data_IF_107164989774
#
_entry.id   IF_107164989774
#
_cell.length_a   1.000
_cell.length_b   1.000
_cell.length_c   1.000
_cell.angle_alpha   90.00
_cell.angle_beta   90.00
_cell.angle_gamma   90.00
#
_symmetry.space_group_name_H-M   'P 1'
#
loop_
_entity.id
_entity.type
_entity.pdbx_description
1 polymer ?
#
# COMPACT_ATOMS: atom_id res chain seq x y z
N UNK A 1 42.79 -27.64 -11.85
CA UNK A 1 41.45 -27.50 -10.93
C UNK A 1 40.53 -27.48 -11.97
N UNK A 2 39.99 -28.54 -11.57
CA UNK A 2 38.38 -29.02 -12.11
C UNK A 2 37.64 -27.89 -11.95
N UNK A 3 36.58 -27.20 -12.52
CA UNK A 3 35.55 -26.58 -12.10
C UNK A 3 34.18 -26.46 -12.80
N UNK A 4 33.11 -27.08 -12.08
CA UNK A 4 31.94 -27.30 -12.31
C UNK A 4 31.07 -26.62 -11.49
N UNK A 5 30.10 -25.39 -12.35
CA UNK A 5 29.11 -24.69 -10.80
C UNK A 5 27.95 -24.66 -12.20
N UNK A 6 26.64 -25.05 -11.24
CA UNK A 6 24.99 -24.82 -11.97
C UNK A 6 24.36 -24.24 -10.85
N UNK A 7 23.78 -22.91 -11.21
CA UNK A 7 23.23 -21.98 -10.76
C UNK A 7 21.60 -21.84 -10.89
N UNK A 8 20.53 -21.79 -10.03
CA UNK A 8 19.29 -21.62 -10.19
C UNK A 8 18.72 -20.33 -9.62
N UNK A 9 18.23 -19.71 -9.89
CA UNK A 9 17.44 -18.32 -9.82
C UNK A 9 16.55 -18.18 -10.53
N UNK A 10 15.53 -18.07 -9.50
CA UNK A 10 13.78 -17.63 -9.64
C UNK A 10 13.67 -16.76 -9.36
N UNK A 11 12.60 -15.36 -10.55
CA UNK A 11 11.78 -14.33 -9.42
C UNK A 11 10.97 -14.12 -9.78
N UNK A 12 9.75 -14.13 -8.93
CA UNK A 12 8.60 -13.52 -9.11
C UNK A 12 7.69 -11.92 -8.62
N UNK A 13 7.63 -11.60 -9.42
CA UNK A 13 7.26 -10.49 -9.12
C UNK A 13 5.64 -10.16 -9.08
N UNK A 14 4.58 -9.54 -8.46
CA UNK A 14 3.18 -9.46 -8.37
C UNK A 14 3.14 -7.77 -8.39
N UNK A 15 2.36 -7.22 -9.22
CA UNK A 15 2.01 -6.04 -8.96
C UNK A 15 0.41 -6.01 -9.08
N UNK A 16 -0.51 -5.83 -8.23
CA UNK A 16 -1.93 -5.37 -8.13
C UNK A 16 -2.57 -3.79 -7.43
N UNK A 17 -2.27 -3.27 -8.44
CA UNK A 17 -2.69 -1.87 -8.56
C UNK A 17 -4.40 -1.76 -8.38
N UNK A 18 -4.89 -0.94 -7.73
CA UNK A 18 -6.78 -1.08 -8.12
C UNK A 18 -6.99 0.82 -8.21
N UNK A 19 -8.04 0.91 -8.88
CA UNK A 19 -8.54 2.12 -8.93
C UNK A 19 -9.78 2.37 -9.45
N UNK A 20 -10.53 3.68 -8.23
CA UNK A 20 -11.81 3.27 -8.58
C UNK A 20 -12.13 4.90 -8.90
N UNK A 21 -13.11 4.64 -10.12
CA UNK A 21 -13.44 5.77 -11.32
C UNK A 21 -14.66 5.79 -11.47
N UNK A 22 -15.55 7.26 -12.08
CA UNK A 22 -16.96 7.15 -12.40
C UNK A 22 -16.72 6.68 -13.98
N UNK A 23 -18.21 6.23 -14.65
CA UNK A 23 -18.49 6.05 -16.08
C UNK A 23 -17.95 7.14 -16.98
N UNK A 24 -17.58 6.88 -17.60
CA UNK A 24 -16.30 7.63 -18.99
C UNK A 24 -15.89 8.51 -18.33
N UNK A 25 -15.12 8.57 -17.30
CA UNK A 25 -14.08 9.39 -16.46
C UNK A 25 -12.81 8.51 -16.57
N UNK A 26 -11.54 8.99 -17.28
CA UNK A 26 -10.19 8.81 -17.31
C UNK A 26 -9.70 9.27 -15.51
N UNK A 27 -9.05 7.87 -15.51
CA UNK A 27 -8.73 7.91 -13.68
C UNK A 27 -7.08 7.31 -14.11
N UNK A 28 -6.16 8.08 -13.25
CA UNK A 28 -4.59 7.77 -13.32
C UNK A 28 -4.04 7.15 -12.15
N UNK A 29 -2.81 6.26 -12.46
CA UNK A 29 -1.85 5.19 -10.81
C UNK A 29 -0.71 5.62 -11.39
N UNK A 30 0.10 6.23 -10.43
CA UNK A 30 1.63 6.05 -11.11
C UNK A 30 2.06 5.97 -9.47
N UNK A 31 3.03 4.57 -9.24
CA UNK A 31 3.50 4.73 -7.91
C UNK A 31 5.06 4.66 -8.89
N UNK A 32 5.85 4.72 -8.14
CA UNK A 32 8.01 4.34 -8.69
C UNK A 32 8.49 4.79 -7.91
N UNK A 33 9.89 4.91 -7.95
CA UNK A 33 10.85 5.39 -7.39
C UNK A 33 12.19 6.28 -8.03
N UNK A 34 12.49 7.54 -7.18
CA UNK A 34 13.26 8.30 -8.59
C UNK A 34 14.72 7.67 -7.83
N UNK A 35 16.16 7.58 -8.27
CA UNK A 35 17.05 7.36 -8.05
C UNK A 35 18.48 8.35 -9.05
N UNK A 36 19.59 8.91 -8.23
CA UNK A 36 20.19 9.73 -8.56
C UNK A 36 21.15 9.04 -9.54
N UNK A 37 21.21 9.12 -10.55
CA UNK A 37 22.48 8.12 -11.23
C UNK A 37 23.58 9.43 -11.45
N UNK A 38 25.10 8.77 -11.77
CA UNK A 38 26.23 9.66 -11.94
C UNK A 38 26.10 10.22 -13.33
N UNK A 39 26.34 10.92 -14.45
CA UNK A 39 26.34 11.33 -15.72
C UNK A 39 27.45 11.78 -16.39
N UNK A 40 27.79 12.48 -15.98
CA UNK A 40 28.92 12.98 -16.28
C UNK A 40 30.28 12.93 -14.67
N UNK A 41 31.57 13.25 -15.26
CA UNK A 41 32.39 13.59 -14.00
C UNK A 41 33.41 14.95 -14.88
N UNK A 42 33.21 15.96 -14.32
CA UNK A 42 34.25 17.27 -14.74
C UNK A 42 34.99 18.03 -13.71
N UNK A 43 35.94 17.68 -13.79
CA UNK A 43 37.09 18.29 -12.56
C UNK A 43 36.95 17.78 -11.45
N UNK A 44 36.67 16.47 -11.16
CA UNK A 44 36.36 15.66 -10.34
C UNK A 44 35.21 15.94 -9.54
N UNK A 45 34.50 16.56 -10.47
CA UNK A 45 33.04 16.48 -9.64
C UNK A 45 31.75 15.96 -10.34
N UNK A 46 30.94 14.88 -9.79
CA UNK A 46 30.44 14.03 -10.06
C UNK A 46 28.77 14.95 -10.78
N UNK A 47 28.79 15.26 -11.71
CA UNK A 47 27.11 15.77 -12.15
C UNK A 47 25.77 14.67 -12.32
N UNK A 48 24.72 14.88 -10.99
CA UNK A 48 24.16 13.76 -10.59
C UNK A 48 22.68 14.07 -11.29
N UNK A 49 22.02 13.27 -12.00
CA UNK A 49 20.59 13.32 -12.74
C UNK A 49 19.99 12.57 -12.10
N UNK A 50 18.46 12.84 -12.13
CA UNK A 50 17.36 11.48 -11.78
C UNK A 50 16.87 11.05 -12.23
N UNK A 51 17.21 9.63 -12.28
CA UNK A 51 15.95 8.56 -13.09
C UNK A 51 15.35 7.89 -12.26
N UNK A 52 14.18 7.70 -13.38
CA UNK A 52 12.98 7.55 -12.65
C UNK A 52 12.21 6.43 -12.65
N UNK A 53 11.84 5.28 -11.88
CA UNK A 53 11.57 4.21 -12.94
C UNK A 53 9.91 4.02 -12.28
N UNK A 54 8.83 3.49 -12.94
CA UNK A 54 7.38 3.88 -12.26
C UNK A 54 6.87 2.68 -12.76
N UNK A 55 5.75 2.24 -12.18
CA UNK A 55 4.47 1.78 -12.86
C UNK A 55 3.67 2.59 -13.26
N UNK A 56 3.01 3.03 -14.10
CA UNK A 56 1.76 3.95 -14.73
C UNK A 56 0.94 2.96 -15.46
N UNK A 57 -0.72 3.40 -14.95
CA UNK A 57 -1.71 3.01 -15.35
C UNK A 57 -2.78 4.17 -15.55
N UNK A 58 -3.71 4.11 -16.67
CA UNK A 58 -4.56 5.01 -17.32
C UNK A 58 -5.59 4.47 -17.70
N UNK A 59 -6.67 4.37 -16.97
CA UNK A 59 -7.98 3.41 -17.42
C UNK A 59 -9.35 5.00 -17.47
N UNK A 60 -10.13 4.38 -18.73
CA UNK A 60 -11.28 4.93 -19.06
C UNK A 60 -12.32 3.95 -18.94
N UNK A 61 -13.26 4.01 -18.27
CA UNK A 61 -14.37 2.41 -18.10
C UNK A 61 -15.35 3.49 -18.95
N UNK A 62 -15.81 2.13 -19.58
CA UNK A 62 -17.62 3.01 -19.99
C UNK A 62 -18.62 1.09 -19.91
N UNK A 63 -19.86 1.75 -18.83
CA UNK A 63 -20.67 0.80 -18.49
C UNK A 63 -21.64 0.55 -19.79
N UNK A 64 -21.75 -0.61 -19.88
CA UNK A 64 -22.84 -0.54 -21.17
C UNK A 64 -23.90 -1.20 -20.83
N UNK A 65 -24.96 -0.67 -21.40
CA UNK A 65 -26.45 -1.21 -20.36
C UNK A 65 -26.89 -2.44 -19.97
N UNK A 66 -25.71 -3.38 -21.13
CA UNK A 66 -25.55 -5.27 -20.94
C UNK A 66 -25.32 -5.56 -19.31
N UNK A 67 -24.51 -4.25 -18.78
CA UNK A 67 -23.75 -4.74 -17.37
C UNK A 67 -22.34 -5.09 -18.00
N UNK A 68 -21.75 -4.93 -19.38
CA UNK A 68 -20.31 -4.54 -19.20
C UNK A 68 -20.08 -3.81 -19.26
N UNK A 69 -18.31 -3.68 -18.80
CA UNK A 69 -17.63 -3.00 -18.87
C UNK A 69 -16.24 -2.69 -19.92
N UNK A 70 -16.66 -1.75 -20.77
CA UNK A 70 -15.49 -1.41 -21.98
C UNK A 70 -14.48 -0.30 -21.49
N UNK A 71 -13.12 -0.87 -21.47
CA UNK A 71 -11.80 0.04 -20.69
C UNK A 71 -11.05 0.28 -22.06
N UNK A 72 -10.95 1.37 -22.27
CA UNK A 72 -9.64 2.11 -22.73
C UNK A 72 -8.29 1.98 -21.64
N UNK A 73 -7.20 1.12 -21.99
CA UNK A 73 -6.42 1.19 -20.61
C UNK A 73 -4.91 0.97 -21.21
N UNK A 74 -4.03 1.82 -20.79
CA UNK A 74 -2.53 2.19 -21.03
C UNK A 74 -2.25 2.10 -19.50
N UNK A 75 -1.14 1.10 -19.37
CA UNK A 75 -0.27 0.64 -18.60
C UNK A 75 0.94 0.63 -18.93
N UNK A 76 2.19 1.02 -18.12
CA UNK A 76 3.55 1.17 -18.39
C UNK A 76 4.16 0.94 -16.91
N UNK A 77 4.99 -0.40 -17.41
CA UNK A 77 5.80 -0.48 -15.95
C UNK A 77 7.65 -0.47 -16.45
N UNK A 78 7.73 0.74 -15.96
CA UNK A 78 9.58 1.08 -15.66
C UNK A 78 10.29 0.50 -14.35
N UNK A 79 11.02 0.09 -14.61
CA UNK A 79 12.03 -0.97 -14.14
C UNK A 79 13.79 -0.34 -14.07
N UNK A 80 14.58 -0.08 -12.70
CA UNK A 80 15.94 -0.50 -13.28
C UNK A 80 16.08 -1.43 -13.88
N UNK A 81 17.31 -1.57 -14.79
CA UNK A 81 17.92 -2.46 -15.50
C UNK A 81 19.24 -3.15 -14.76
N UNK A 82 19.54 -1.94 -13.82
CA UNK A 82 21.04 -2.29 -13.72
C UNK A 82 20.82 -2.06 -11.51
N UNK A 83 21.55 -2.62 -10.77
CA UNK A 83 21.61 -2.38 -9.68
C UNK A 83 22.95 -1.34 -9.30
N UNK A 84 23.90 -1.04 -10.16
CA UNK A 84 24.75 0.30 -9.70
C UNK A 84 24.24 1.26 -10.15
N UNK A 85 24.68 2.33 -9.68
CA UNK A 85 24.45 4.02 -10.10
C UNK A 85 25.22 4.79 -11.07
N UNK A 86 25.92 3.69 -11.78
CA UNK A 86 26.89 4.35 -12.48
C UNK A 86 26.25 4.31 -13.89
N UNK A 87 25.10 3.15 -13.98
CA UNK A 87 24.80 2.71 -15.47
C UNK A 87 22.85 3.15 -15.22
N UNK A 88 22.74 3.99 -16.02
CA UNK A 88 21.16 4.74 -16.47
C UNK A 88 20.08 3.94 -16.74
N UNK A 89 20.30 2.43 -17.07
CA UNK A 89 19.62 1.42 -18.11
C UNK A 89 18.21 1.08 -17.43
N UNK A 90 17.02 1.85 -17.96
CA UNK A 90 15.81 1.34 -17.58
C UNK A 90 14.81 0.04 -18.51
N UNK A 91 14.09 -0.22 -18.28
CA UNK A 91 13.51 -1.50 -18.84
C UNK A 91 11.86 -1.22 -18.63
N UNK A 92 11.32 -0.89 -20.31
CA UNK A 92 10.42 -0.40 -20.26
C UNK A 92 9.45 -1.26 -21.04
N UNK A 93 7.84 -1.90 -19.92
CA UNK A 93 6.90 -3.08 -20.57
C UNK A 93 5.61 -1.92 -20.57
N UNK A 94 5.23 -2.05 -21.65
CA UNK A 94 3.74 -1.60 -21.95
C UNK A 94 2.70 -1.99 -22.87
N UNK A 95 1.42 -1.43 -22.43
CA UNK A 95 0.53 -2.29 -22.86
C UNK A 95 -0.74 -0.96 -23.22
N UNK A 96 -1.08 -0.44 -24.35
CA UNK A 96 -2.00 -0.03 -24.78
C UNK A 96 -2.90 -0.87 -25.44
N UNK A 97 -4.31 -0.61 -24.56
CA UNK A 97 -5.36 -1.87 -25.31
C UNK A 97 -7.18 -1.09 -25.11
N UNK A 98 -7.97 -2.23 -25.70
CA UNK A 98 -9.19 -1.59 -25.20
C UNK A 98 -9.72 -3.00 -24.93
N UNK A 99 -10.43 -3.22 -23.88
CA UNK A 99 -11.44 -4.81 -23.61
C UNK A 99 -12.57 -4.41 -23.08
N UNK A 100 -13.11 -4.78 -23.53
CA UNK A 100 -14.66 -5.40 -23.15
C UNK A 100 -14.79 -6.34 -22.09
N UNK A 101 -15.62 -6.48 -20.62
CA UNK A 101 -15.40 -7.98 -19.94
C UNK A 101 -16.85 -7.48 -19.44
N UNK A 102 -17.16 -8.38 -18.76
CA UNK A 102 -18.15 -8.85 -17.59
C UNK A 102 -17.81 -7.95 -16.24
N UNK A 103 -18.63 -7.87 -15.29
CA UNK A 103 -18.76 -7.46 -13.75
C UNK A 103 -17.98 -8.80 -12.91
N UNK A 104 -16.76 -8.62 -12.69
CA UNK A 104 -15.97 -9.24 -11.90
C UNK A 104 -15.27 -10.30 -12.72
N UNK A 105 -15.13 -10.52 -13.74
CA UNK A 105 -14.72 -11.38 -14.64
C UNK A 105 -13.16 -10.65 -15.04
N UNK A 106 -11.92 -12.11 -14.79
CA UNK A 106 -10.49 -11.34 -15.22
C UNK A 106 -10.20 -11.58 -16.85
N UNK A 107 -9.70 -10.83 -17.60
CA UNK A 107 -9.16 -11.07 -18.71
C UNK A 107 -7.60 -10.68 -18.95
N UNK A 108 -7.42 -11.36 -19.68
CA UNK A 108 -5.82 -11.37 -20.33
C UNK A 108 -5.48 -10.15 -21.37
N UNK A 109 -5.18 -9.22 -20.85
CA UNK A 109 -4.97 -8.03 -21.67
C UNK A 109 -3.85 -8.08 -22.70
N UNK A 110 -3.00 -8.91 -22.49
CA UNK A 110 -1.63 -9.07 -23.28
C UNK A 110 -0.20 -10.01 -22.05
N UNK A 111 0.67 -10.06 -22.56
CA UNK A 111 2.23 -10.64 -22.26
C UNK A 111 3.07 -10.40 -22.88
N UNK A 112 4.25 -10.81 -22.97
CA UNK A 112 5.74 -11.18 -23.15
C UNK A 112 6.27 -12.67 -22.90
N UNK A 113 6.53 -13.38 -23.41
CA UNK A 113 7.35 -14.65 -23.45
C UNK A 113 8.70 -14.49 -23.85
N UNK A 114 9.92 -14.47 -23.20
CA UNK A 114 11.20 -14.00 -23.47
C UNK A 114 11.81 -15.49 -23.03
N UNK A 115 12.93 -16.42 -24.16
CA UNK A 115 13.23 -17.03 -24.11
C UNK A 115 14.76 -16.99 -24.86
N UNK A 116 16.05 -17.18 -23.71
CA UNK A 116 17.52 -16.70 -24.48
C UNK A 116 18.37 -17.60 -23.32
N UNK A 117 18.78 -18.45 -25.04
CA UNK A 117 19.97 -19.74 -24.62
C UNK A 117 21.05 -18.76 -25.20
N UNK A 118 22.11 -18.31 -24.68
CA UNK A 118 23.35 -18.55 -25.53
C UNK A 118 24.31 -19.63 -24.20
N UNK A 119 25.14 -20.05 -25.16
CA UNK A 119 26.48 -21.20 -24.84
C UNK A 119 27.40 -20.36 -25.70
N UNK A 120 28.73 -20.61 -24.71
CA UNK A 120 30.27 -20.03 -24.48
C UNK A 120 30.62 -21.48 -24.55
N UNK A 121 31.60 -21.39 -25.43
CA UNK A 121 32.89 -22.43 -25.98
C UNK A 121 33.96 -21.53 -26.29
N UNK A 122 35.06 -21.82 -24.65
CA UNK A 122 36.25 -21.13 -24.39
C UNK A 122 37.31 -22.48 -24.78
N UNK A 123 38.39 -21.98 -25.57
CA UNK A 123 39.40 -23.24 -26.32
C UNK A 123 40.89 -22.70 -25.14
N UNK A 124 40.99 -23.12 -24.39
CA UNK A 124 42.11 -22.96 -23.57
C UNK A 124 43.55 -23.34 -24.90
N UNK A 125 43.62 -24.15 -25.64
CA UNK A 125 44.31 -24.35 -26.19
C UNK A 125 43.75 -24.76 -27.64
N UNK A 126 44.07 -23.95 -28.52
CA UNK A 126 42.95 -24.16 -30.28
C UNK A 126 43.61 -25.42 -30.45
N UNK A 127 44.88 -25.91 -30.39
CA UNK A 127 45.43 -27.34 -31.08
C UNK A 127 45.04 -28.52 -30.21
N UNK A 128 44.99 -27.96 -28.56
CA UNK A 128 45.17 -29.44 -27.70
C UNK A 128 43.68 -29.62 -27.96
N UNK A 129 42.58 -28.90 -28.08
CA UNK A 129 41.31 -28.91 -27.56
C UNK A 129 40.44 -29.75 -28.68
N UNK A 130 41.11 -29.33 -30.18
CA UNK A 130 40.47 -29.88 -30.77
C UNK A 130 40.68 -31.70 -31.26
N UNK A 131 41.45 -31.85 -30.39
CA UNK A 131 41.78 -33.87 -30.10
C UNK A 131 40.75 -34.46 -29.63
N UNK A 132 40.05 -35.47 -30.40
CA UNK A 132 39.02 -36.60 -29.92
C UNK A 132 39.02 -37.04 -28.46
N UNK A 133 40.35 -37.13 -27.91
CA UNK A 133 40.23 -37.89 -26.66
C UNK A 133 40.42 -37.14 -25.37
N UNK A 134 41.35 -35.96 -25.72
CA UNK A 134 41.99 -35.05 -24.75
C UNK A 134 41.33 -33.56 -25.09
N UNK A 135 40.67 -33.35 -25.78
CA UNK A 135 40.73 -31.82 -26.26
C UNK A 135 39.60 -31.70 -25.09
N UNK A 136 38.42 -32.22 -24.56
CA UNK A 136 37.43 -31.59 -23.72
C UNK A 136 38.14 -31.03 -22.46
N UNK A 137 39.18 -31.81 -22.19
CA UNK A 137 40.47 -31.54 -20.92
C UNK A 137 41.01 -29.90 -21.22
N UNK A 138 40.74 -29.39 -21.98
CA UNK A 138 41.24 -27.86 -22.49
C UNK A 138 39.93 -27.31 -23.20
N UNK A 139 38.86 -27.55 -23.10
CA UNK A 139 37.45 -26.77 -23.42
C UNK A 139 36.76 -26.19 -22.33
N UNK A 140 36.43 -24.98 -22.14
CA UNK A 140 35.50 -24.62 -21.04
C UNK A 140 34.20 -24.62 -21.89
N UNK A 141 32.81 -24.80 -21.17
CA UNK A 141 31.84 -24.55 -22.01
C UNK A 141 30.72 -23.66 -20.67
N UNK A 142 30.46 -22.91 -21.12
CA UNK A 142 28.96 -22.24 -20.44
C UNK A 142 27.70 -22.51 -20.99
N UNK A 143 26.73 -22.94 -20.46
CA UNK A 143 25.51 -22.10 -20.84
C UNK A 143 25.07 -21.64 -20.01
N UNK A 144 24.13 -20.52 -20.38
CA UNK A 144 23.52 -19.91 -19.89
C UNK A 144 22.01 -19.61 -20.63
N UNK A 145 20.90 -19.97 -19.79
CA UNK A 145 19.30 -19.96 -20.11
C UNK A 145 18.42 -19.10 -18.97
N UNK A 146 17.81 -18.52 -19.84
CA UNK A 146 17.46 -17.18 -19.42
C UNK A 146 15.93 -17.23 -19.80
N UNK A 147 14.39 -17.18 -18.98
CA UNK A 147 13.22 -17.15 -19.31
C UNK A 147 12.61 -16.14 -18.80
N UNK A 148 11.54 -15.44 -19.20
CA UNK A 148 11.26 -14.05 -19.02
C UNK A 148 9.80 -14.18 -19.35
N UNK A 149 8.88 -14.21 -18.20
CA UNK A 149 7.56 -14.24 -18.93
C UNK A 149 6.36 -13.43 -17.80
N UNK A 150 5.94 -11.97 -19.03
CA UNK A 150 5.27 -11.05 -18.19
C UNK A 150 3.88 -11.34 -18.49
N UNK A 151 2.66 -10.92 -17.67
CA UNK A 151 1.02 -10.65 -18.17
C UNK A 151 0.41 -9.41 -17.54
N UNK A 152 -0.26 -9.60 -18.67
CA UNK A 152 -1.29 -8.00 -17.53
C UNK A 152 -2.61 -8.42 -17.72
N UNK A 153 -3.38 -8.81 -16.29
CA UNK A 153 -4.81 -9.15 -16.13
C UNK A 153 -5.29 -8.10 -15.34
N UNK A 154 -6.46 -8.15 -16.19
CA UNK A 154 -7.52 -6.96 -15.35
C UNK A 154 -8.74 -7.40 -15.09
N UNK A 155 -8.93 -6.70 -14.17
CA UNK A 155 -10.46 -7.69 -13.20
C UNK A 155 -11.59 -6.18 -13.02
N UNK A 156 -12.68 -5.87 -13.64
CA UNK A 156 -13.49 -4.51 -13.86
C UNK A 156 -14.31 -4.88 -12.51
N UNK A 157 -14.63 -4.01 -11.47
CA UNK A 157 -15.77 -4.10 -10.86
C UNK A 157 -16.46 -3.24 -10.63
N UNK A 158 -17.97 -3.19 -11.14
CA UNK A 158 -19.23 -2.30 -10.55
C UNK A 158 -19.75 -2.24 -9.35
N UNK A 159 -19.61 -0.91 -8.55
CA UNK A 159 -19.59 -0.45 -7.72
C UNK A 159 -21.03 0.53 -7.39
N UNK A 160 -21.54 0.23 -7.01
CA UNK A 160 -23.21 0.76 -7.01
C UNK A 160 -23.30 1.72 -5.48
N UNK A 161 -23.49 3.05 -5.71
CA UNK A 161 -23.58 3.46 -4.61
C UNK A 161 -24.99 3.14 -3.71
N UNK A 162 -24.36 3.38 -2.43
CA UNK A 162 -25.19 2.86 -1.11
C UNK A 162 -26.18 4.42 -0.81
N UNK A 163 -27.60 4.14 -1.19
CA UNK A 163 -28.68 5.70 -0.53
C UNK A 163 -28.69 5.07 0.77
N UNK A 164 -28.43 4.32 1.56
CA UNK A 164 -28.81 4.05 2.68
C UNK A 164 -28.09 4.58 3.96
N UNK A 165 -27.26 5.60 3.64
CA UNK A 165 -26.15 5.89 4.91
C UNK A 165 -25.31 4.83 5.62
N UNK A 166 -25.13 3.55 4.90
CA UNK A 166 -24.57 2.32 5.34
C UNK A 166 -23.13 2.70 4.49
N UNK A 167 -22.26 2.22 4.78
CA UNK A 167 -20.61 1.79 4.16
C UNK A 167 -20.67 0.96 2.98
N UNK A 168 -20.19 1.03 1.71
CA UNK A 168 -20.44 0.60 0.93
C UNK A 168 -19.31 -1.63 1.38
N UNK A 169 -19.95 -2.06 0.80
CA UNK A 169 -19.30 -3.69 1.24
C UNK A 169 -18.10 -3.70 0.44
N UNK A 170 -17.33 -2.90 -0.77
CA UNK A 170 -16.79 -2.76 -1.00
C UNK A 170 -15.34 -1.91 -0.42
N UNK A 171 -16.08 -0.99 0.43
CA UNK A 171 -15.35 0.27 1.62
C UNK A 171 -14.96 -1.03 2.83
N UNK A 172 -16.09 -1.85 2.85
CA UNK A 172 -15.66 -2.44 4.42
C UNK A 172 -14.98 -3.82 4.02
N UNK A 173 -14.90 -4.26 3.27
CA UNK A 173 -13.70 -5.09 2.72
C UNK A 173 -12.28 -4.84 2.67
N UNK A 174 -12.11 -3.62 2.46
CA UNK A 174 -10.70 -2.93 2.70
C UNK A 174 -10.16 -2.77 3.57
N UNK A 175 -11.38 -1.52 4.61
CA UNK A 175 -11.28 -1.68 5.84
C UNK A 175 -10.71 -2.29 6.52
N UNK A 176 -11.52 -3.70 6.76
CA UNK A 176 -11.56 -4.84 7.40
C UNK A 176 -9.96 -5.44 6.91
N UNK A 177 -9.44 -5.22 5.69
CA UNK A 177 -8.31 -6.08 5.56
C UNK A 177 -6.97 -4.95 6.18
N UNK A 178 -7.23 -3.78 5.85
CA UNK A 178 -6.30 -2.77 6.16
C UNK A 178 -6.14 -2.58 7.97
N UNK A 179 -6.82 -3.27 8.49
CA UNK A 179 -6.94 -2.93 9.87
C UNK A 179 -6.42 -4.39 10.56
N UNK A 180 -6.56 -5.74 9.47
CA UNK A 180 -5.54 -7.07 9.57
C UNK A 180 -4.35 -6.79 9.40
N UNK A 181 -4.11 -6.09 8.61
CA UNK A 181 -2.55 -5.72 8.23
C UNK A 181 -1.69 -5.03 9.34
N UNK A 182 -2.67 -3.81 9.54
CA UNK A 182 -2.16 -3.21 10.94
C UNK A 182 -1.85 -3.88 11.97
N UNK A 183 -3.07 -4.77 12.40
CA UNK A 183 -3.19 -5.32 13.80
C UNK A 183 -2.02 -6.25 13.80
N UNK A 184 -1.39 -7.12 12.77
CA UNK A 184 -0.63 -7.90 12.21
C UNK A 184 0.83 -7.53 12.28
N UNK A 185 0.77 -6.25 11.88
CA UNK A 185 2.34 -5.42 12.45
C UNK A 185 2.54 -4.87 13.44
N UNK A 186 1.38 -4.51 14.21
CA UNK A 186 1.48 -4.16 15.45
C UNK A 186 2.04 -5.39 16.64
N UNK A 187 1.67 -6.36 16.46
CA UNK A 187 1.94 -7.65 16.96
C UNK A 187 3.29 -7.85 16.50
N UNK A 188 4.01 -7.49 15.87
CA UNK A 188 5.10 -7.88 15.41
C UNK A 188 6.20 -6.88 16.01
N UNK A 189 5.85 -6.18 16.26
CA UNK A 189 6.13 -4.48 17.40
C UNK A 189 6.41 -4.76 18.42
N UNK A 190 5.33 -5.87 19.10
CA UNK A 190 5.28 -5.99 20.53
C UNK A 190 5.85 -7.34 20.97
N UNK A 191 6.90 -8.11 19.56
CA UNK A 191 7.54 -8.95 19.91
C UNK A 191 9.12 -8.77 20.07
N UNK A 192 9.11 -7.86 19.87
CA UNK A 192 10.08 -6.78 20.14
C UNK A 192 11.07 -6.56 21.48
N UNK A 193 11.99 -7.32 21.85
CA UNK A 193 12.10 -7.17 23.27
C UNK A 193 11.89 -6.21 24.45
N UNK A 194 11.46 -6.96 25.56
CA UNK A 194 10.79 -5.33 26.23
C UNK A 194 11.54 -4.40 26.56
N UNK A 195 12.69 -4.16 27.19
CA UNK A 195 13.64 -3.28 26.56
C UNK A 195 13.46 -2.20 25.49
N UNK A 196 13.38 -2.82 24.38
CA UNK A 196 13.48 -1.79 23.13
C UNK A 196 11.95 -1.07 23.41
N UNK A 197 10.88 -2.27 23.85
CA UNK A 197 9.74 -0.94 24.20
C UNK A 197 9.64 0.11 25.38
N UNK A 198 10.66 0.13 26.38
CA UNK A 198 10.63 0.87 27.12
C UNK A 198 12.08 1.82 26.67
N UNK A 199 12.61 1.83 26.22
CA UNK A 199 13.26 2.73 25.75
C UNK A 199 13.21 3.42 23.99
N UNK A 200 12.50 2.70 23.66
CA UNK A 200 12.29 3.34 22.16
C UNK A 200 10.91 2.85 21.48
N UNK A 201 9.65 3.20 22.91
CA UNK A 201 8.14 2.88 22.64
C UNK A 201 7.82 4.49 22.27
N UNK A 202 7.94 5.01 21.29
CA UNK A 202 7.50 6.10 20.85
C UNK A 202 5.84 5.80 21.33
N UNK A 203 5.27 6.35 21.48
CA UNK A 203 3.42 6.49 21.48
C UNK A 203 2.85 6.52 20.19
N UNK A 204 2.59 5.33 20.59
CA UNK A 204 1.38 4.77 19.06
C UNK A 204 0.64 5.42 19.03
N UNK A 205 0.63 6.54 18.39
CA UNK A 205 -0.69 6.91 17.00
C UNK A 205 -1.24 5.24 17.05
N UNK A 206 -2.79 5.28 17.76
CA UNK A 206 -3.30 3.94 17.54
C UNK A 206 -4.16 4.40 15.79
N UNK A 207 -3.68 4.08 14.76
CA UNK A 207 -4.13 3.74 13.61
C UNK A 207 -5.31 3.45 13.50
N UNK A 208 -5.67 1.95 13.87
CA UNK A 208 -6.77 1.92 13.82
C UNK A 208 -7.49 2.83 14.53
N UNK A 209 -7.67 3.25 16.02
CA UNK A 209 -8.41 4.19 16.36
C UNK A 209 -9.06 5.16 15.48
N UNK A 210 -8.30 5.85 14.76
CA UNK A 210 -8.68 6.67 13.70
C UNK A 210 -9.37 6.31 12.66
N UNK A 211 -9.04 4.98 12.40
CA UNK A 211 -9.99 4.20 11.33
C UNK A 211 -11.19 4.08 11.79
N UNK A 212 -11.61 3.58 13.15
CA UNK A 212 -12.69 3.16 13.60
C UNK A 212 -13.67 4.61 13.68
N UNK A 213 -12.93 6.04 13.93
CA UNK A 213 -13.59 6.77 14.11
C UNK A 213 -14.01 7.68 12.91
N UNK A 214 -13.30 6.73 11.33
CA UNK A 214 -13.57 8.01 10.17
C UNK A 214 -14.95 6.55 9.68
N UNK A 215 -15.07 5.12 10.25
CA UNK A 215 -16.09 4.45 9.55
C UNK A 215 -17.31 4.26 10.47
N UNK A 216 -17.25 5.05 11.85
CA UNK A 216 -18.51 5.42 12.57
C UNK A 216 -18.00 6.93 12.92
N UNK A 217 -18.34 7.70 12.30
CA UNK A 217 -18.71 9.32 12.93
C UNK A 217 -18.61 8.98 13.99
N UNK A 218 -18.32 9.04 15.60
CA UNK A 218 -18.88 9.53 16.67
C UNK A 218 -20.41 9.56 16.83
N UNK A 219 -21.75 8.01 16.22
CA UNK A 219 -22.90 7.86 16.68
C UNK A 219 -22.67 8.06 18.34
N UNK A 220 -22.50 8.97 19.41
CA UNK A 220 -22.51 8.30 21.13
C UNK A 220 -23.01 7.33 21.46
N UNK A 221 -21.61 6.31 21.78
CA UNK A 221 -21.56 5.35 22.27
C UNK A 221 -22.38 5.42 23.35
N UNK A 222 -23.74 4.03 23.19
CA UNK A 222 -24.82 4.11 24.26
C UNK A 222 -24.26 3.88 26.00
N UNK A 223 -23.08 3.41 25.94
CA UNK A 223 -22.55 3.28 27.30
C UNK A 223 -22.47 4.80 27.70
N UNK A 224 -21.82 5.49 26.72
CA UNK A 224 -21.60 7.24 27.53
C UNK A 224 -23.22 7.75 27.52
N UNK A 225 -23.88 7.87 26.92
CA UNK A 225 -25.07 8.40 27.45
C UNK A 225 -25.77 7.92 28.09
N UNK A 226 -25.40 6.80 28.70
CA UNK A 226 -25.67 5.88 29.99
C UNK A 226 -25.06 6.24 31.16
N UNK A 227 -23.61 6.67 30.79
CA UNK A 227 -23.01 7.60 31.98
C UNK A 227 -23.48 9.01 32.32
N UNK A 228 -23.38 9.36 31.43
CA UNK A 228 -23.58 10.95 31.40
C UNK A 228 -25.49 11.15 32.02
N UNK A 229 -25.99 10.60 31.62
CA UNK A 229 -27.84 10.39 32.36
C UNK A 229 -27.29 10.11 33.67
N UNK A 230 -26.38 8.80 34.41
CA UNK A 230 -26.38 8.58 35.74
C UNK A 230 -25.47 9.53 36.11
N UNK A 231 -24.60 10.44 35.78
CA UNK A 231 -23.66 11.39 36.23
C UNK A 231 -24.44 12.34 36.93
N UNK A 232 -25.63 13.02 35.90
CA UNK A 232 -26.45 14.04 35.60
C UNK A 232 -27.35 13.74 37.19
N UNK A 233 -28.01 12.73 37.08
CA UNK A 233 -28.29 12.05 37.92
C UNK A 233 -28.35 12.03 39.77
N UNK A 234 -27.11 11.67 39.42
CA UNK A 234 -26.14 11.80 40.81
C UNK A 234 -25.40 13.29 41.35
N UNK A 235 -25.62 14.40 40.13
CA UNK A 235 -25.41 15.52 40.42
C UNK A 235 -26.76 16.32 41.00
N UNK A 236 -27.67 16.37 40.37
CA UNK A 236 -28.92 16.32 40.65
C UNK A 236 -29.26 15.98 42.02
N UNK A 237 -29.06 14.76 43.01
CA UNK A 237 -29.56 13.96 44.18
C UNK A 237 -28.39 15.08 44.92
N UNK A 238 -27.17 15.57 44.62
CA UNK A 238 -26.43 16.23 45.26
C UNK A 238 -26.73 17.85 45.72
N UNK A 239 -27.62 18.54 44.86
CA UNK A 239 -27.83 18.96 45.46
C UNK A 239 -29.18 19.39 45.92
N UNK A 240 -30.40 18.26 46.09
CA UNK A 240 -30.74 18.45 46.77
C UNK A 240 -30.63 18.08 48.43
N UNK A 241 -29.81 17.71 48.42
CA UNK A 241 -29.55 17.29 49.90
C UNK A 241 -28.57 18.18 50.60
N UNK A 242 -28.01 19.49 50.28
CA UNK A 242 -27.45 20.45 50.68
C UNK A 242 -28.46 21.77 50.80
N UNK A 243 -29.67 21.56 51.70
CA UNK A 243 -29.64 22.94 51.96
C UNK A 243 -30.02 23.14 53.97
N UNK A 244 -29.58 23.97 53.75
CA UNK A 244 -28.59 23.88 55.62
C UNK A 244 -30.22 24.56 56.26
N UNK A 245 -30.17 23.75 57.45
CA UNK A 245 -31.74 23.92 58.20
C UNK A 245 -31.29 25.99 58.77
N UNK A 246 -33.18 25.83 59.24
CA UNK A 246 -33.12 27.05 59.67
C UNK A 246 -32.78 26.96 61.28
N UNK A 247 -31.42 27.95 62.08
CA UNK A 247 -30.94 28.61 63.00
C UNK A 247 -32.17 29.63 63.09
N UNK A 248 -33.34 29.59 64.27
CA UNK A 248 -33.84 30.76 64.99
C UNK A 248 -33.11 31.63 65.89
N UNK A 249 -32.89 33.01 65.66
CA UNK A 249 -32.60 33.55 66.60
C UNK A 249 -33.66 34.83 66.55
N UNK A 250 -34.75 34.75 67.64
CA UNK A 250 -35.95 36.17 68.31
C UNK A 250 -34.71 36.61 68.59
N UNK A 251 -35.08 38.35 67.94
CA UNK A 251 -34.73 39.27 69.20
C UNK A 251 -35.63 40.70 69.03
N UNK A 252 -36.73 40.80 69.94
CA UNK A 252 -37.34 42.22 70.00
C UNK A 252 -36.31 43.42 70.63
N UNK A 253 -36.51 44.20 69.61
CA UNK A 253 -36.88 45.31 70.63
C UNK A 253 -36.84 46.28 69.07
N UNK A 254 -38.42 47.46 69.82
CA UNK A 254 -38.70 48.71 70.18
C UNK A 254 -37.85 50.10 70.18
N UNK A 255 -38.60 50.39 69.56
CA UNK A 255 -38.93 51.91 69.71
C UNK A 255 -38.62 53.15 68.85
N UNK A 256 -39.56 54.28 68.74
CA UNK A 256 -39.26 55.20 68.24
C UNK A 256 -38.77 56.02 66.84
N UNK A 257 -39.13 56.45 65.75
CA UNK A 257 -40.32 58.14 65.95
C UNK A 257 -39.59 58.98 65.17
N UNK A 258 -40.53 59.77 64.83
CA UNK A 258 -40.47 60.99 63.95
C UNK A 258 -40.30 60.60 62.49
N UNK A 259 -40.65 61.94 61.71
CA UNK A 259 -41.56 62.89 61.54
C UNK A 259 -40.95 63.71 60.06
N UNK A 260 -42.10 64.35 59.46
CA UNK A 260 -42.06 65.24 58.53
C UNK A 260 -41.66 64.91 57.23
#
# INVERSE_FOLDING_TARGET
>A
ILKMLQTFSQTNIINTPFLVTTNKTAATFSAGSTRRIITATVNGQASNEPLTASLTMAITPTISPDGKVSMAINIALTEFADSDLTNGNTSTKSVVTAATVGDGEIIALGGLTQHQVTHTLSKAFPILADLPIIGNLFRSKTSQRVRKNIFFFISPKIITPINNGTMNDYTKKHIDTTKKVIADAQQEKNMRDPVANVFFGEGAFNYLDSLDNFVTPDEEKPARRKRLREEKRIAGKRITEEKPERSSRKTRLSYKGAAA
#
